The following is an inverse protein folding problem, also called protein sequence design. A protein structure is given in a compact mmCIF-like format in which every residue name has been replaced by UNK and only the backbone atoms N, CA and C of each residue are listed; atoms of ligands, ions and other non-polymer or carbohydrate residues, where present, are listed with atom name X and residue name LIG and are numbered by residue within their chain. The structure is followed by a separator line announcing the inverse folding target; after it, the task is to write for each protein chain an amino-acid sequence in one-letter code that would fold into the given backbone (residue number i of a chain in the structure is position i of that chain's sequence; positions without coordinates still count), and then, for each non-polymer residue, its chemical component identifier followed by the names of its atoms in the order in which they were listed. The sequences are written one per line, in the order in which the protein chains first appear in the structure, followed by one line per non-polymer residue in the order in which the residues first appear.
data_IF_399995466488
#
_entry.id   IF_399995466488
#
_cell.length_a   1.000
_cell.length_b   1.000
_cell.length_c   1.000
_cell.angle_alpha   90.00
_cell.angle_beta   90.00
_cell.angle_gamma   90.00
#
_symmetry.space_group_name_H-M   'P 1'
#
loop_
_entity.id
_entity.type
_entity.pdbx_description
1 polymer ?
#
# COMPACT_ATOMS: atom_id res chain seq x y z
N UNK A 1 -3.91 23.60 3.34
CA UNK A 1 -3.83 22.33 2.77
C UNK A 1 -2.77 21.75 3.19
N UNK A 2 -3.15 20.55 3.91
CA UNK A 2 -2.40 19.86 4.06
C UNK A 2 -1.90 18.53 3.21
N UNK A 3 -1.22 18.44 2.12
CA UNK A 3 -1.16 17.57 1.12
C UNK A 3 -0.41 16.33 2.05
N UNK A 4 -0.89 15.05 1.68
CA UNK A 4 -0.94 14.08 2.69
C UNK A 4 1.20 13.64 2.67
N UNK A 5 1.54 13.23 3.70
CA UNK A 5 2.70 13.49 4.16
C UNK A 5 3.42 12.17 2.98
N UNK A 6 3.99 12.49 2.20
CA UNK A 6 5.19 11.27 1.19
C UNK A 6 5.64 10.24 2.47
N UNK A 7 5.48 9.24 2.02
CA UNK A 7 6.09 8.41 2.88
C UNK A 7 7.42 7.99 2.11
N UNK A 8 8.33 8.93 1.94
CA UNK A 8 9.63 9.09 1.99
C UNK A 8 10.59 9.59 2.58
N UNK A 9 12.04 9.42 2.93
CA UNK A 9 12.91 9.55 3.55
C UNK A 9 13.03 11.26 3.92
N UNK A 10 14.06 12.15 4.26
CA UNK A 10 14.35 13.40 4.10
C UNK A 10 15.10 13.91 2.32
N UNK A 11 15.24 12.92 1.74
CA UNK A 11 16.32 12.86 0.47
C UNK A 11 15.01 12.55 -0.64
N UNK A 12 13.38 12.13 -0.15
CA UNK A 12 12.53 11.75 -0.95
C UNK A 12 12.68 10.41 -1.33
N UNK A 13 13.69 9.76 -1.15
CA UNK A 13 14.01 8.13 -1.07
C UNK A 13 12.98 7.11 -0.59
N UNK A 14 12.19 6.06 -0.89
CA UNK A 14 11.49 5.54 -0.43
C UNK A 14 12.06 4.41 0.57
N UNK A 15 11.48 3.54 1.56
CA UNK A 15 12.67 3.16 2.42
C UNK A 15 12.74 1.92 2.21
N UNK A 16 13.85 1.01 2.39
CA UNK A 16 14.53 -1.02 1.85
C UNK A 16 13.71 -1.60 2.50
N UNK A 17 12.51 -2.03 1.36
CA UNK A 17 12.00 -3.69 1.53
C UNK A 17 12.91 -4.45 2.43
N UNK A 18 12.66 -4.80 3.58
CA UNK A 18 13.08 -6.18 4.15
C UNK A 18 13.39 -7.03 3.07
N UNK A 19 14.65 -7.95 3.23
CA UNK A 19 14.74 -8.87 2.48
C UNK A 19 14.08 -10.42 3.02
N UNK A 20 13.15 -10.58 3.89
CA UNK A 20 12.55 -11.32 4.32
C UNK A 20 10.78 -11.26 3.83
N UNK A 21 11.04 -10.27 2.83
CA UNK A 21 9.68 -10.08 2.46
C UNK A 21 9.86 -11.11 1.38
N UNK A 22 8.75 -11.95 1.39
CA UNK A 22 8.45 -12.89 -0.10
C UNK A 22 8.33 -11.98 -1.26
N UNK A 23 9.43 -12.36 -1.98
CA UNK A 23 9.74 -11.88 -3.52
C UNK A 23 9.00 -11.44 -4.31
N UNK A 24 7.40 -12.56 -4.27
CA UNK A 24 6.61 -11.99 -5.01
C UNK A 24 5.91 -10.55 -4.43
N UNK A 25 5.75 -10.57 -3.14
CA UNK A 25 5.07 -9.37 -2.71
C UNK A 25 5.95 -7.88 -2.78
N UNK A 26 7.84 -8.07 -2.57
CA UNK A 26 8.35 -7.11 -2.89
C UNK A 26 8.40 -6.69 -4.53
N UNK A 27 8.83 -7.54 -4.93
CA UNK A 27 7.69 -7.12 -6.16
C UNK A 27 6.57 -6.40 -6.83
N UNK A 28 5.89 -6.91 -6.06
CA UNK A 28 4.46 -6.12 -6.52
C UNK A 28 4.49 -4.58 -5.31
N UNK A 29 5.27 -4.44 -4.37
CA UNK A 29 5.22 -3.45 -3.85
C UNK A 29 5.97 -2.46 -4.49
N UNK A 30 7.56 -2.86 -5.53
CA UNK A 30 8.02 -2.11 -6.15
C UNK A 30 7.21 -1.43 -7.54
N UNK A 31 6.20 -2.33 -8.01
CA UNK A 31 5.46 -2.09 -9.27
C UNK A 31 4.80 -0.55 -8.74
N UNK A 32 3.83 -1.23 -7.63
CA UNK A 32 3.13 -0.33 -7.12
C UNK A 32 3.41 0.95 -6.77
N UNK A 33 4.65 1.13 -6.72
CA UNK A 33 5.38 2.44 -6.00
C UNK A 33 6.08 3.26 -6.88
N UNK A 34 6.42 2.83 -8.07
CA UNK A 34 6.77 3.22 -9.32
C UNK A 34 6.00 5.19 -9.63
N UNK A 35 7.35 5.32 -9.86
CA UNK A 35 7.53 6.96 -10.10
C UNK A 35 6.55 7.40 -11.39
N UNK A 36 5.92 6.80 -12.32
CA UNK A 36 5.55 6.87 -13.46
C UNK A 36 4.12 6.41 -12.67
N UNK A 37 3.45 7.08 -12.92
CA UNK A 37 1.66 6.42 -12.75
C UNK A 37 1.46 5.27 -13.62
N UNK A 38 1.77 5.28 -15.06
CA UNK A 38 2.02 4.46 -16.34
C UNK A 38 1.72 2.63 -15.73
N UNK A 39 3.27 3.15 -15.10
CA UNK A 39 3.95 1.80 -14.59
C UNK A 39 3.09 0.94 -13.57
N UNK A 40 2.52 2.00 -13.10
CA UNK A 40 1.15 1.26 -11.52
C UNK A 40 0.37 0.40 -12.06
N UNK A 41 0.18 -0.58 -11.78
CA UNK A 41 -0.85 -1.68 -11.65
C UNK A 41 -2.45 -1.08 -11.31
N UNK A 42 -3.37 -1.26 -12.42
CA UNK A 42 -4.51 -1.16 -11.92
C UNK A 42 -5.34 -2.01 -10.51
N UNK A 43 -6.39 -1.86 -9.87
CA UNK A 43 -6.53 -2.86 -9.09
C UNK A 43 -7.25 -3.59 -9.96
N UNK A 44 -8.01 -4.15 -11.18
CA UNK A 44 -8.32 -4.75 -11.92
C UNK A 44 -7.51 -6.09 -11.74
N UNK A 45 -6.06 -5.28 -12.40
CA UNK A 45 -5.07 -6.09 -12.96
C UNK A 45 -4.28 -6.56 -11.27
N UNK A 46 -4.29 -6.07 -10.35
CA UNK A 46 -4.21 -7.21 -9.14
C UNK A 46 -5.28 -8.03 -8.68
N UNK A 47 -6.66 -7.94 -8.95
CA UNK A 47 -7.65 -8.74 -8.42
C UNK A 47 -7.53 -9.95 -9.18
N UNK A 48 -7.69 -10.07 -10.90
CA UNK A 48 -7.47 -11.14 -11.46
C UNK A 48 -6.17 -12.32 -11.35
N UNK A 49 -4.98 -11.27 -10.24
CA UNK A 49 -4.07 -11.96 -10.21
C UNK A 49 -3.98 -12.43 -8.89
N UNK A 50 -4.58 -13.77 -8.99
CA UNK A 50 -5.08 -14.49 -7.36
C UNK A 50 -3.78 -15.02 -7.18
N UNK A 51 -2.54 -14.68 -7.76
CA UNK A 51 -1.60 -15.15 -7.02
C UNK A 51 -0.61 -15.00 -5.93
N UNK A 52 -1.47 -13.81 -5.33
CA UNK A 52 -1.24 -13.75 -3.36
C UNK A 52 -1.68 -14.70 -2.76
N UNK A 53 -1.14 -16.16 -3.08
CA UNK A 53 -1.34 -17.13 -1.83
C UNK A 53 -1.03 -16.50 -0.99
N UNK A 54 -2.25 -15.85 0.39
CA UNK A 54 -1.57 -15.98 1.49
C UNK A 54 -2.01 -16.41 2.62
N UNK A 55 -2.12 -17.81 1.66
CA UNK A 55 -2.11 -19.11 2.50
C UNK A 55 -0.56 -19.50 3.34
N UNK A 56 0.07 -19.26 2.16
CA UNK A 56 1.61 -19.32 2.19
C UNK A 56 2.33 -18.56 3.08
N UNK A 57 2.08 -17.52 3.43
CA UNK A 57 2.59 -16.11 4.47
C UNK A 57 2.46 -16.70 6.15
N UNK A 58 3.52 -17.31 6.63
CA UNK A 58 3.36 -16.72 8.07
C UNK A 58 4.00 -15.79 8.35
N UNK A 59 3.21 -14.83 8.37
CA UNK A 59 3.67 -13.43 9.20
C UNK A 59 3.26 -13.42 10.47
N UNK A 60 4.51 -13.90 11.01
CA UNK A 60 4.99 -14.10 12.70
C UNK A 60 4.45 -12.49 13.57
N UNK A 61 3.64 -12.26 14.08
CA UNK A 61 3.42 -11.08 14.94
C UNK A 61 4.39 -10.08 15.53
N UNK A 62 5.44 -10.83 15.77
CA UNK A 62 6.35 -10.75 16.52
C UNK A 62 7.67 -10.28 15.69
N UNK A 63 7.35 -10.22 14.67
CA UNK A 63 9.03 -9.38 13.67
C UNK A 63 7.76 -7.71 12.90
N UNK A 64 6.34 -7.50 13.23
CA UNK A 64 6.02 -6.29 12.97
C UNK A 64 6.24 -5.29 13.98
N UNK A 65 7.41 -5.01 13.85
CA UNK A 65 7.91 -3.74 14.34
C UNK A 65 7.55 -2.78 13.78
N UNK A 66 6.98 -1.62 14.84
CA UNK A 66 6.27 -0.33 13.92
C UNK A 66 7.38 0.60 14.42
N UNK A 67 7.79 1.59 13.08
CA UNK A 67 8.56 2.73 13.64
C UNK A 67 8.28 3.30 14.94
N UNK A 68 9.58 3.83 15.69
CA UNK A 68 8.58 4.72 16.97
C UNK A 68 8.46 6.13 16.88
N UNK A 69 8.52 6.26 15.96
CA UNK A 69 7.67 7.79 15.63
C UNK A 69 6.15 7.77 14.70
N UNK A 70 6.05 6.57 14.42
CA UNK A 70 5.18 5.98 14.21
C UNK A 70 3.59 6.02 14.60
N UNK A 71 2.82 6.87 14.36
CA UNK A 71 1.03 7.26 14.96
C UNK A 71 0.35 7.09 14.71
N UNK A 72 -0.20 5.57 15.09
CA UNK A 72 -1.41 5.20 14.36
C UNK A 72 -2.64 5.62 14.63
N UNK A 73 -3.19 6.44 14.63
CA UNK A 73 -4.71 6.78 15.56
C UNK A 73 -5.89 6.61 14.23
N UNK A 74 -6.53 5.30 14.89
CA UNK A 74 -7.97 5.31 14.32
C UNK A 74 -8.89 6.32 14.04
N UNK A 75 -8.54 7.19 13.06
CA UNK A 75 -9.89 8.01 13.09
C UNK A 75 -10.93 7.14 12.66
N UNK A 76 -12.35 7.30 13.25
CA UNK A 76 -13.50 7.26 12.90
C UNK A 76 -13.78 7.51 11.38
N UNK A 77 -13.60 6.99 10.55
CA UNK A 77 -14.00 8.03 9.40
C UNK A 77 -15.87 7.89 9.35
N UNK A 78 -16.26 9.17 9.13
CA UNK A 78 -17.59 9.64 8.93
C UNK A 78 -17.93 9.41 7.71
N UNK A 79 -18.87 8.30 7.32
CA UNK A 79 -19.58 7.83 5.93
C UNK A 79 -20.41 9.22 5.83
N UNK A 80 -21.28 9.53 6.40
CA UNK A 80 -22.13 10.65 5.87
C UNK A 80 -21.69 12.11 5.32
N UNK A 81 -20.43 12.08 5.45
CA UNK A 81 -19.48 13.58 5.54
C UNK A 81 -18.40 12.97 4.05
N UNK A 82 -18.25 11.79 3.42
CA UNK A 82 -17.99 11.13 2.43
C UNK A 82 -18.68 11.77 0.80
N UNK A 83 -17.96 12.51 -0.36
CA UNK A 83 -18.66 12.49 -1.60
C UNK A 83 -19.01 11.36 -1.86
N UNK A 84 -20.43 11.34 -1.91
CA UNK A 84 -20.61 9.68 -2.38
C UNK A 84 -19.96 9.03 -3.98
N UNK A 85 -19.35 8.04 -4.08
CA UNK A 85 -18.44 7.42 -4.98
C UNK A 85 -19.00 7.61 -6.06
N UNK A 86 -18.66 8.40 -7.41
CA UNK A 86 -19.23 8.14 -8.56
C UNK A 86 -18.91 7.05 -9.28
N UNK A 87 -19.64 5.73 -8.70
CA UNK A 87 -19.15 4.49 -9.92
C UNK A 87 -19.44 5.09 -11.38
N UNK A 88 -18.34 5.55 -11.43
CA UNK A 88 -18.00 5.67 -13.48
C UNK A 88 -18.25 4.05 -13.67
N UNK A 89 -19.29 3.83 -14.19
CA UNK A 89 -19.14 2.25 -14.99
C UNK A 89 -18.48 2.41 -16.17
N UNK A 90 -17.12 1.74 -15.78
CA UNK A 90 -16.10 1.87 -16.57
C UNK A 90 -16.99 0.37 -18.06
N UNK A 91 -17.53 0.78 -18.94
CA UNK A 91 -18.36 -0.16 -20.03
C UNK A 91 -16.89 -0.86 -21.00
#
# INVERSE_FOLDING_TARGET
MAFGKSYCNRKGQRPKISEDVPKLFTNLIIRCWDVKAENRPTANELFEKKSLKTDQIKINPKTMQTHPQAIYTSRLLNFKSLPKLNIINFN
#
